data_IF_591091759271
#
_entry.id   IF_591091759271
#
_cell.length_a   1.000
_cell.length_b   1.000
_cell.length_c   1.000
_cell.angle_alpha   90.00
_cell.angle_beta   90.00
_cell.angle_gamma   90.00
#
_symmetry.space_group_name_H-M   'P 1'
#
loop_
_entity.id
_entity.type
_entity.pdbx_description
1 polymer ?
#
# COMPACT_ATOMS: atom_id res chain seq x y z
N UNK A 1 -5.92 6.86 -33.95
CA UNK A 1 -6.98 6.94 -32.81
C UNK A 1 -6.97 5.85 -31.90
N UNK A 2 -6.76 4.58 -32.10
CA UNK A 2 -6.84 3.32 -31.02
C UNK A 2 -5.01 2.75 -30.31
N UNK A 3 -4.43 3.52 -29.83
CA UNK A 3 -3.55 3.92 -28.78
C UNK A 3 -4.09 4.44 -28.25
N UNK A 4 -4.41 5.30 -27.80
CA UNK A 4 -4.87 5.95 -26.65
C UNK A 4 -6.74 5.47 -25.82
N UNK A 5 -7.33 4.46 -26.83
CA UNK A 5 -8.35 3.72 -25.82
C UNK A 5 -7.50 2.23 -25.75
N UNK A 6 -6.65 1.91 -25.96
CA UNK A 6 -5.32 0.91 -24.99
C UNK A 6 -4.99 1.01 -24.11
N UNK A 7 -4.14 2.39 -24.33
CA UNK A 7 -3.50 2.89 -22.95
C UNK A 7 -4.28 2.89 -21.60
N UNK A 8 -5.65 3.54 -21.91
CA UNK A 8 -6.59 3.97 -21.25
C UNK A 8 -7.09 2.89 -20.26
N UNK A 9 -7.39 1.27 -20.83
CA UNK A 9 -7.64 -0.12 -20.50
C UNK A 9 -6.71 -0.34 -19.71
N UNK A 10 -5.36 -0.41 -20.22
CA UNK A 10 -4.21 -0.44 -19.58
C UNK A 10 -4.02 -0.26 -17.92
N UNK A 11 -4.00 1.16 -18.01
CA UNK A 11 -4.47 2.13 -17.00
C UNK A 11 -4.98 1.60 -15.95
N UNK A 12 -6.70 1.56 -16.36
CA UNK A 12 -7.89 1.26 -15.09
C UNK A 12 -7.22 -0.25 -15.02
N UNK A 13 -7.30 -1.14 -15.39
CA UNK A 13 -6.60 -2.34 -15.20
C UNK A 13 -5.62 -2.13 -14.03
N UNK A 14 -4.28 -1.86 -14.29
CA UNK A 14 -3.08 -1.37 -13.40
C UNK A 14 -3.74 -0.84 -12.07
N UNK A 15 -4.47 0.38 -12.08
CA UNK A 15 -5.23 0.83 -11.01
C UNK A 15 -6.26 0.52 -9.89
N UNK A 16 -6.47 -0.60 -10.82
CA UNK A 16 -8.06 -1.54 -10.18
C UNK A 16 -7.04 -2.81 -9.39
N UNK A 17 -5.55 -3.44 -10.22
CA UNK A 17 -5.05 -4.30 -9.49
C UNK A 17 -4.23 -3.55 -8.17
N UNK A 18 -3.29 -2.69 -8.24
CA UNK A 18 -2.88 -1.87 -7.49
C UNK A 18 -4.45 -1.58 -6.11
N UNK A 19 -5.24 -1.50 -6.19
CA UNK A 19 -6.55 -0.52 -5.47
C UNK A 19 -6.47 -1.92 -4.58
N UNK A 20 -6.40 -3.19 -5.55
CA UNK A 20 -6.44 -4.53 -4.65
C UNK A 20 -5.66 -5.45 -3.89
N UNK A 21 -4.26 -4.59 -4.77
CA UNK A 21 -2.89 -5.27 -3.53
C UNK A 21 -3.16 -4.57 -2.16
N UNK A 22 -3.07 -2.72 -2.43
CA UNK A 22 -3.35 -1.97 -1.42
C UNK A 22 -4.30 -1.97 -0.53
N UNK A 23 -5.50 -2.68 -0.61
CA UNK A 23 -6.82 -3.29 -0.01
C UNK A 23 -6.16 -4.32 0.63
N UNK A 24 -5.61 -5.49 0.11
CA UNK A 24 -4.89 -6.24 0.93
C UNK A 24 -4.36 -6.07 1.66
N UNK A 25 -2.94 -5.58 1.80
CA UNK A 25 -2.06 -5.09 2.60
C UNK A 25 -2.43 -4.24 3.89
N UNK A 26 -3.80 -3.38 3.52
CA UNK A 26 -4.24 -2.47 4.75
C UNK A 26 -4.81 -3.72 6.08
N UNK A 27 -5.35 -4.66 4.95
CA UNK A 27 -6.58 -5.35 5.96
C UNK A 27 -5.21 -6.40 6.62
N UNK A 28 -4.33 -6.85 6.29
CA UNK A 28 -3.17 -7.64 6.58
C UNK A 28 -2.45 -6.56 8.32
N UNK A 29 -2.32 -5.14 7.63
CA UNK A 29 -1.52 -4.49 8.40
C UNK A 29 -2.50 -4.05 9.58
N UNK A 30 -3.92 -3.86 9.08
CA UNK A 30 -4.96 -3.62 10.23
C UNK A 30 -5.07 -4.72 11.51
N UNK A 31 -4.74 -5.89 11.43
CA UNK A 31 -4.94 -6.45 12.41
C UNK A 31 -3.33 -6.21 13.59
N UNK A 32 -2.52 -5.80 13.11
CA UNK A 32 -1.63 -5.05 13.97
C UNK A 32 -1.44 -3.93 13.94
N UNK A 33 -2.62 -3.22 13.72
CA UNK A 33 -2.72 -1.60 13.80
C UNK A 33 -3.26 -0.99 15.14
N UNK A 34 -3.37 0.55 15.01
CA UNK A 34 -3.88 0.87 16.00
C UNK A 34 -5.73 0.25 16.83
N UNK A 35 -6.47 -0.58 16.33
CA UNK A 35 -7.36 -1.05 16.40
C UNK A 35 -6.85 -2.31 17.21
N UNK A 36 -5.85 -2.82 17.06
CA UNK A 36 -5.37 -4.08 17.42
C UNK A 36 -5.53 -4.74 19.02
N UNK A 37 -6.71 -5.12 19.28
CA UNK A 37 -7.12 -5.74 20.84
C UNK A 37 -6.27 -6.99 21.04
N UNK A 38 -5.86 -7.53 19.78
CA UNK A 38 -4.94 -8.73 20.28
C UNK A 38 -3.48 -8.85 21.46
N UNK A 39 -3.41 -10.18 21.81
CA UNK A 39 -1.92 -10.39 22.40
C UNK A 39 -1.21 -10.74 21.06
N UNK A 40 0.06 -9.78 20.57
CA UNK A 40 0.53 -10.46 19.07
C UNK A 40 1.95 -11.03 19.46
N UNK A 41 2.05 -11.10 20.73
CA UNK A 41 3.24 -11.89 21.33
C UNK A 41 2.90 -13.92 20.23
N UNK A 42 4.37 -13.97 20.12
CA UNK A 42 4.24 -15.20 18.48
C UNK A 42 3.71 -14.69 17.03
N UNK A 43 3.57 -13.29 16.93
CA UNK A 43 2.77 -13.26 16.17
C UNK A 43 3.92 -13.07 14.94
N UNK A 44 4.09 -13.47 13.75
CA UNK A 44 5.10 -13.77 12.59
C UNK A 44 5.23 -12.22 11.89
N UNK A 45 5.91 -11.57 12.41
CA UNK A 45 6.47 -10.75 12.35
C UNK A 45 7.25 -10.50 11.25
N UNK A 46 7.44 -11.32 10.88
CA UNK A 46 8.69 -11.56 9.64
C UNK A 46 7.98 -11.79 8.57
N UNK A 47 7.12 -12.46 8.20
CA UNK A 47 5.74 -12.77 7.48
C UNK A 47 5.34 -11.42 6.76
N UNK A 48 4.52 -10.83 7.89
CA UNK A 48 4.32 -9.33 7.50
C UNK A 48 4.90 -8.43 7.24
N UNK A 49 6.20 -8.52 7.52
CA UNK A 49 7.13 -7.50 6.83
C UNK A 49 7.71 -8.20 5.65
N UNK A 50 7.89 -9.19 5.55
CA UNK A 50 7.61 -9.79 4.13
C UNK A 50 6.81 -9.36 2.83
N UNK A 51 5.50 -9.46 3.09
CA UNK A 51 4.53 -9.15 2.48
C UNK A 51 4.58 -7.48 2.53
N UNK A 52 4.67 -6.79 3.04
CA UNK A 52 4.90 -5.19 3.43
C UNK A 52 5.77 -5.07 2.27
N UNK A 53 7.21 -5.87 2.27
CA UNK A 53 8.12 -5.36 1.13
C UNK A 53 8.01 -6.06 -0.26
N UNK A 54 7.21 -6.38 -0.50
CA UNK A 54 6.81 -6.73 -1.49
C UNK A 54 6.08 -6.53 -1.92
N UNK A 55 4.60 -5.90 -1.34
CA UNK A 55 4.17 -4.86 -1.77
C UNK A 55 4.35 -3.23 -1.96
N UNK A 56 5.40 -2.89 -1.26
CA UNK A 56 5.97 -1.63 -1.47
C UNK A 56 6.85 -1.70 -2.97
N UNK A 57 7.39 -2.77 -2.77
CA UNK A 57 8.15 -3.17 -4.47
C UNK A 57 7.10 -2.89 -5.63
N UNK A 58 6.28 -3.66 -5.10
CA UNK A 58 4.97 -3.97 -6.59
C UNK A 58 4.37 -2.14 -6.78
N UNK A 59 4.25 -1.59 -5.48
CA UNK A 59 3.54 -0.13 -5.81
C UNK A 59 4.57 0.81 -6.32
N UNK A 60 6.01 0.55 -6.02
CA UNK A 60 7.13 1.52 -6.76
C UNK A 60 7.08 1.25 -8.12
N UNK A 61 7.17 -0.04 -8.44
CA UNK A 61 7.08 -0.23 -10.16
C UNK A 61 6.07 -0.12 -10.56
N UNK A 62 4.89 0.31 -10.26
CA UNK A 62 3.91 1.40 -10.41
C UNK A 62 3.65 2.41 -10.91
N UNK A 63 5.02 3.33 -10.71
CA UNK A 63 4.96 4.76 -9.90
C UNK A 63 4.89 5.52 -10.97
N UNK A 64 4.94 5.07 -12.53
CA UNK A 64 4.46 5.43 -13.30
C UNK A 64 2.64 5.85 -13.88
N UNK A 65 2.08 5.38 -13.22
CA UNK A 65 0.51 5.42 -12.90
C UNK A 65 0.39 6.77 -12.21
N UNK A 66 1.23 7.31 -11.51
CA UNK A 66 0.94 8.43 -10.71
C UNK A 66 1.48 9.88 -11.32
N UNK A 67 1.81 9.31 -12.52
CA UNK A 67 2.01 10.85 -13.41
C UNK A 67 1.38 11.53 -14.07
N UNK A 68 1.26 12.80 -14.05
CA UNK A 68 2.47 13.49 -13.97
C UNK A 68 2.25 14.39 -12.57
N UNK A 69 1.89 13.62 -11.09
CA UNK A 69 2.06 14.49 -9.93
C UNK A 69 3.72 14.56 -9.60
N UNK A 70 3.38 16.40 -9.54
CA UNK A 70 4.68 16.93 -9.13
C UNK A 70 5.24 16.13 -7.47
N UNK A 71 4.86 15.20 -6.94
CA UNK A 71 5.44 14.51 -5.90
C UNK A 71 4.98 12.81 -6.03
N UNK A 72 5.28 11.98 -6.13
CA UNK A 72 5.13 10.44 -6.91
C UNK A 72 4.26 9.81 -5.54
N UNK A 73 3.53 9.35 -5.50
CA UNK A 73 2.83 8.38 -3.67
C UNK A 73 3.35 8.07 -3.78
N UNK A 74 3.42 6.95 -4.96
CA UNK A 74 4.34 5.37 -4.78
C UNK A 74 5.71 5.62 -4.29
N UNK A 75 6.65 6.59 -4.58
CA UNK A 75 7.97 6.74 -4.23
C UNK A 75 7.63 7.18 -3.03
N UNK A 76 6.95 8.07 -2.65
CA UNK A 76 6.66 8.76 -1.34
C UNK A 76 6.59 7.54 -0.14
N UNK A 77 5.01 6.88 -0.53
CA UNK A 77 5.08 5.73 0.37
C UNK A 77 6.33 4.59 0.41
N UNK A 78 7.16 4.01 -0.45
CA UNK A 78 8.08 3.41 -0.29
C UNK A 78 9.25 4.18 0.40
N UNK A 79 9.67 5.43 0.62
CA UNK A 79 10.13 5.84 1.35
C UNK A 79 10.38 6.20 2.60
N UNK A 80 8.83 6.89 3.16
CA UNK A 80 7.76 6.48 4.56
C UNK A 80 7.90 5.41 4.93
N UNK A 81 7.78 4.07 4.33
CA UNK A 81 7.90 2.55 5.13
C UNK A 81 8.79 1.87 5.14
N UNK A 82 10.14 2.32 3.66
CA UNK A 82 11.20 1.52 3.70
C UNK A 82 11.93 0.68 5.16
N UNK A 83 11.93 1.24 6.10
CA UNK A 83 12.74 1.82 7.47
C UNK A 83 11.82 1.03 8.46
N UNK A 84 10.62 0.62 8.44
CA UNK A 84 9.22 0.29 9.16
C UNK A 84 9.62 -1.17 8.42
N UNK A 85 10.41 -2.19 7.41
CA UNK A 85 9.72 -2.92 7.08
C UNK A 85 11.07 -3.95 7.96
N UNK A 86 12.44 -3.46 8.02
CA UNK A 86 13.54 -4.20 9.32
C UNK A 86 12.67 -4.18 10.53
N UNK A 87 12.02 -2.98 11.08
CA UNK A 87 12.16 -2.68 12.23
C UNK A 87 10.72 -3.81 13.05
N UNK A 88 9.51 -4.15 11.85
CA UNK A 88 8.89 -4.58 11.98
C UNK A 88 9.28 -6.40 12.17
N UNK A 89 9.92 -6.83 11.00
CA UNK A 89 10.76 -8.00 11.17
C UNK A 89 11.06 -8.18 12.46
N UNK A 90 12.13 -7.71 13.56
CA UNK A 90 12.86 -7.57 14.38
C UNK A 90 11.58 -7.19 15.80
N UNK A 91 10.73 -6.82 15.60
CA UNK A 91 9.91 -6.74 16.80
C UNK A 91 9.55 -7.98 17.26
N UNK A 92 9.06 -8.28 18.38
CA UNK A 92 8.73 -9.07 19.11
C UNK A 92 7.96 -9.17 20.73
N UNK A 93 7.84 -7.81 20.92
CA UNK A 93 6.54 -7.24 22.04
C UNK A 93 5.29 -7.18 21.15
N UNK A 94 4.28 -7.38 21.79
CA UNK A 94 3.11 -6.65 20.97
C UNK A 94 2.86 -5.42 21.34
N UNK A 95 3.60 -4.24 22.13
CA UNK A 95 3.43 -2.75 22.42
C UNK A 95 4.30 -2.42 20.97
N UNK A 96 5.81 -3.05 21.08
CA UNK A 96 6.27 -2.65 20.09
C UNK A 96 5.45 -2.92 18.47
N UNK A 97 5.32 -4.06 18.18
CA UNK A 97 4.51 -4.26 17.10
C UNK A 97 3.20 -3.29 16.70
N UNK A 98 2.17 -3.34 17.94
CA UNK A 98 1.22 -2.17 17.58
C UNK A 98 1.48 -0.91 17.14
N UNK A 99 2.98 -0.34 17.72
CA UNK A 99 3.06 0.76 17.61
C UNK A 99 4.19 1.27 16.05
N UNK A 100 4.56 -0.30 15.64
CA UNK A 100 5.29 -0.45 14.46
C UNK A 100 3.44 -0.44 13.53
N UNK A 101 2.96 -1.08 13.43
CA UNK A 101 1.88 -1.26 12.27
C UNK A 101 0.99 -0.80 12.70
N UNK A 102 0.90 0.70 13.47
CA UNK A 102 0.01 1.86 13.53
C UNK A 102 0.62 2.69 12.93
N UNK A 103 1.82 3.08 12.67
CA UNK A 103 2.40 3.92 12.04
C UNK A 103 2.31 3.29 10.35
N UNK A 104 2.96 1.95 9.72
CA UNK A 104 2.25 1.51 8.82
C UNK A 104 0.67 1.68 8.14
N UNK A 105 0.20 1.42 9.40
CA UNK A 105 -1.57 1.65 9.06
C UNK A 105 -1.65 2.58 8.13
N UNK A 106 -1.72 4.10 8.78
CA UNK A 106 -2.07 5.23 8.51
C UNK A 106 -1.36 5.60 7.25
N UNK A 107 0.12 5.16 6.68
CA UNK A 107 0.22 5.52 5.24
C UNK A 107 -0.08 4.69 4.70
N UNK A 108 -0.67 3.18 4.70
CA UNK A 108 -0.94 2.71 3.86
C UNK A 108 -2.35 3.03 3.40
N UNK A 109 -3.26 3.74 4.49
CA UNK A 109 -4.50 4.12 4.31
C UNK A 109 -4.95 4.72 3.88
N UNK A 110 -3.92 5.99 4.00
CA UNK A 110 -3.40 7.10 3.29
C UNK A 110 -3.11 7.41 1.63
N UNK A 111 -2.55 6.50 1.10
CA UNK A 111 -2.13 5.87 -0.13
C UNK A 111 -3.39 5.13 -0.59
N UNK A 112 -4.00 4.46 0.42
CA UNK A 112 -5.35 3.68 -0.17
C UNK A 112 -6.48 4.59 -0.59
N UNK A 113 -6.65 5.50 -0.62
CA UNK A 113 -7.45 6.37 -0.68
C UNK A 113 -7.23 7.36 -1.89
N UNK A 114 -6.01 7.52 -2.01
CA UNK A 114 -5.63 8.24 -3.45
C UNK A 114 -5.58 7.08 -4.02
N UNK A 115 -5.16 6.44 -3.78
CA UNK A 115 -5.63 5.06 -5.31
C UNK A 115 -6.87 4.70 -5.42
N UNK A 116 -7.39 4.83 -4.40
CA UNK A 116 -9.46 4.65 -4.89
C UNK A 116 -9.45 6.21 -5.76
N UNK A 117 -9.24 6.97 -5.63
CA UNK A 117 -9.78 8.46 -6.21
C UNK A 117 -9.30 8.46 -7.40
N UNK A 118 -7.72 7.99 -7.83
CA UNK A 118 -7.02 7.50 -9.04
C UNK A 118 -7.87 6.67 -9.90
N UNK A 119 -8.29 5.88 -9.41
CA UNK A 119 -9.13 4.26 -10.01
C UNK A 119 -10.78 4.72 -9.98
N UNK A 120 -11.30 5.73 -9.24
CA UNK A 120 -12.50 6.60 -9.83
C UNK A 120 -12.34 7.23 -10.61
N UNK A 121 -11.73 8.30 -10.87
CA UNK A 121 -11.24 9.13 -12.00
C UNK A 121 -11.05 8.83 -13.22
N UNK A 122 -10.20 7.46 -13.14
CA UNK A 122 -10.19 6.99 -14.78
C UNK A 122 -11.35 5.62 -15.29
N UNK A 123 -12.09 5.28 -14.46
CA UNK A 123 -13.47 4.71 -14.55
C UNK A 123 -14.53 6.39 -15.17
N UNK A 124 -14.63 7.32 -14.65
CA UNK A 124 -15.25 8.44 -15.34
C UNK A 124 -14.97 8.86 -16.23
N UNK A 125 -13.76 8.57 -17.18
CA UNK A 125 -13.38 9.00 -18.12
C UNK A 125 -13.78 8.63 -18.89
N UNK A 126 -13.89 6.69 -19.01
CA UNK A 126 -14.83 5.84 -20.25
C UNK A 126 -16.40 5.77 -20.68
N UNK A 127 -17.03 6.67 -19.87
CA UNK A 127 -18.24 6.99 -20.36
C UNK A 127 -18.37 8.45 -21.00
#
# INVERSE_FOLDING_TARGET
MASSIIKNKRDLSEASELYNQTKTIWNTISNIGPFSSKNLNGYNTVKTAEELGEYLSFVNERRTLFEPHAENPASKLYEDLKDEIPKLSNANQSLEIIKIGTRIYWEIDKFKALVKEIKDQKNETID
#
